data_IF_917509327445
#
_entry.id   IF_917509327445
#
_cell.length_a   1.000
_cell.length_b   1.000
_cell.length_c   1.000
_cell.angle_alpha   90.00
_cell.angle_beta   90.00
_cell.angle_gamma   90.00
#
_symmetry.space_group_name_H-M   'P 1'
#
loop_
_entity.id
_entity.type
_entity.pdbx_description
1 polymer ?
#
# COMPACT_ATOMS: atom_id res chain seq x y z
N UNK A 1 9.46 -27.19 -8.14
CA UNK A 1 8.54 -27.32 -9.93
C UNK A 1 6.97 -27.35 -9.62
N UNK A 2 6.28 -26.51 -9.55
CA UNK A 2 4.76 -26.62 -9.73
C UNK A 2 4.66 -25.12 -10.48
N UNK A 3 3.56 -25.54 -10.88
CA UNK A 3 3.14 -24.53 -12.00
C UNK A 3 1.76 -24.19 -11.78
N UNK A 4 1.01 -23.36 -11.75
CA UNK A 4 -0.69 -23.00 -11.38
C UNK A 4 -1.28 -22.16 -12.91
N UNK A 5 -1.92 -22.46 -13.91
CA UNK A 5 -2.74 -21.29 -14.60
C UNK A 5 -4.05 -21.28 -14.20
N UNK A 6 -4.78 -20.48 -13.97
CA UNK A 6 -6.32 -19.91 -13.43
C UNK A 6 -6.87 -21.28 -14.38
N UNK A 7 -7.61 -21.89 -12.81
CA UNK A 7 -9.36 -22.48 -13.34
C UNK A 7 -10.26 -21.69 -12.71
N UNK A 8 -11.14 -21.09 -13.74
CA UNK A 8 -12.66 -21.35 -13.59
C UNK A 8 -13.16 -21.72 -11.81
N UNK A 9 -13.15 -20.77 -11.09
CA UNK A 9 -14.34 -21.55 -9.20
C UNK A 9 -13.08 -20.73 -8.36
N UNK A 10 -13.13 -19.51 -7.90
CA UNK A 10 -12.94 -19.43 -6.33
C UNK A 10 -12.13 -19.78 -5.51
N UNK A 11 -11.05 -20.46 -5.75
CA UNK A 11 -9.75 -20.19 -4.95
C UNK A 11 -8.67 -19.24 -5.22
N UNK A 12 -8.77 -18.40 -4.16
CA UNK A 12 -7.38 -17.54 -4.43
C UNK A 12 -5.82 -17.92 -4.24
N UNK A 13 -4.98 -18.19 -5.33
CA UNK A 13 -3.81 -18.87 -5.14
C UNK A 13 -3.22 -18.44 -3.85
N UNK A 14 -2.18 -19.13 -3.42
CA UNK A 14 -1.31 -18.85 -2.35
C UNK A 14 -0.69 -17.58 -2.78
N UNK A 15 -0.21 -16.56 -1.98
CA UNK A 15 0.41 -15.53 -1.77
C UNK A 15 2.01 -16.05 -1.89
N UNK A 16 2.58 -15.42 -2.85
CA UNK A 16 3.99 -15.88 -3.20
C UNK A 16 4.85 -15.79 -2.10
N UNK A 17 5.85 -16.50 -2.04
CA UNK A 17 7.00 -17.43 -1.49
C UNK A 17 7.17 -16.04 0.12
N UNK A 18 6.42 -16.92 1.04
CA UNK A 18 5.83 -15.95 1.90
C UNK A 18 6.51 -14.73 2.47
N UNK A 19 5.67 -13.28 2.25
CA UNK A 19 5.81 -12.25 2.64
C UNK A 19 6.48 -12.14 4.21
N UNK A 20 6.76 -11.58 4.93
CA UNK A 20 7.89 -11.51 6.10
C UNK A 20 6.81 -11.37 7.06
N UNK A 21 6.09 -12.32 8.25
CA UNK A 21 5.29 -12.35 9.00
C UNK A 21 5.56 -10.94 10.30
N UNK A 22 3.97 -10.73 10.61
CA UNK A 22 4.22 -9.54 11.53
C UNK A 22 5.61 -9.71 12.71
N UNK A 23 5.59 -11.12 13.15
CA UNK A 23 6.43 -11.47 14.20
C UNK A 23 8.09 -11.54 13.52
N UNK A 24 8.27 -11.27 12.61
CA UNK A 24 9.68 -11.12 11.80
C UNK A 24 9.65 -10.13 12.09
N UNK A 25 9.34 -9.09 11.12
CA UNK A 25 8.94 -7.31 11.01
C UNK A 25 9.08 -6.97 12.21
N UNK A 26 8.41 -7.48 13.33
CA UNK A 26 8.62 -6.99 15.08
C UNK A 26 10.08 -7.56 15.59
N UNK A 27 10.57 -8.88 15.40
CA UNK A 27 12.03 -9.01 15.59
C UNK A 27 12.86 -8.41 14.89
N UNK A 28 12.89 -7.72 13.59
CA UNK A 28 14.30 -7.22 12.74
C UNK A 28 13.97 -6.07 13.48
N UNK A 29 12.71 -5.15 13.93
CA UNK A 29 12.37 -3.85 14.51
C UNK A 29 13.51 -3.37 15.90
N UNK A 30 12.86 -4.83 16.19
CA UNK A 30 13.61 -4.87 17.89
C UNK A 30 15.10 -3.92 18.19
N UNK A 31 16.24 -4.02 17.56
CA UNK A 31 17.67 -3.22 17.53
C UNK A 31 17.04 -1.98 17.24
N UNK A 32 16.66 -1.61 16.57
CA UNK A 32 16.50 -0.37 15.90
C UNK A 32 15.42 0.83 17.42
N UNK A 33 14.46 -0.12 17.27
CA UNK A 33 13.49 0.52 18.59
C UNK A 33 14.31 0.78 19.95
N UNK A 34 15.22 -0.58 20.62
CA UNK A 34 15.91 -0.51 21.49
C UNK A 34 17.18 0.97 21.47
N UNK A 35 17.56 1.16 19.73
CA UNK A 35 18.50 2.40 19.88
C UNK A 35 17.70 3.78 19.94
N UNK A 36 16.45 4.15 19.39
CA UNK A 36 15.70 4.91 19.59
C UNK A 36 15.23 5.19 20.84
N UNK A 37 15.13 4.32 21.56
CA UNK A 37 14.65 4.53 23.16
C UNK A 37 15.83 5.10 23.73
N UNK A 38 17.32 4.99 23.29
CA UNK A 38 18.69 5.14 24.07
C UNK A 38 18.63 6.68 23.70
N UNK A 39 18.49 6.84 22.55
CA UNK A 39 18.92 8.37 21.61
C UNK A 39 18.31 9.32 21.77
N UNK A 40 16.67 8.80 21.43
CA UNK A 40 15.79 9.77 21.14
C UNK A 40 14.29 9.29 21.72
N UNK A 41 14.11 9.12 22.45
CA UNK A 41 12.80 8.82 23.10
C UNK A 41 11.70 9.53 23.23
N UNK A 42 12.06 10.80 22.81
CA UNK A 42 10.74 11.45 21.91
C UNK A 42 10.06 10.95 20.30
N UNK A 43 11.01 9.84 20.03
CA UNK A 43 10.53 9.48 18.62
C UNK A 43 9.67 9.22 18.05
N UNK A 44 8.72 9.78 17.06
CA UNK A 44 7.46 8.52 17.09
C UNK A 44 7.52 7.28 15.96
N UNK A 45 8.62 7.41 15.82
CA UNK A 45 8.88 5.85 14.54
C UNK A 45 8.27 4.62 15.34
N UNK A 46 9.08 4.15 16.13
CA UNK A 46 8.22 2.74 17.32
C UNK A 46 7.42 2.88 17.32
N UNK A 47 6.58 4.00 18.03
CA UNK A 47 5.22 3.97 18.35
C UNK A 47 4.16 3.91 16.92
N UNK A 48 4.76 4.17 16.31
CA UNK A 48 3.80 4.46 14.33
C UNK A 48 4.24 2.85 14.11
N UNK A 49 5.41 2.36 14.37
CA UNK A 49 5.68 1.03 13.55
C UNK A 49 5.34 -0.30 14.62
N UNK A 50 4.76 -0.13 15.47
CA UNK A 50 4.02 -0.60 16.52
C UNK A 50 2.67 -1.00 16.24
N UNK A 51 2.21 0.26 16.04
CA UNK A 51 0.54 0.20 15.71
C UNK A 51 0.13 -0.03 14.25
N UNK A 52 1.02 0.05 13.23
CA UNK A 52 1.36 -0.62 11.75
C UNK A 52 0.75 -2.19 12.12
N UNK A 53 2.16 -2.63 12.92
CA UNK A 53 2.26 -4.17 13.19
C UNK A 53 1.07 -4.83 13.84
N UNK A 54 0.84 -4.04 15.02
CA UNK A 54 -0.91 -4.43 15.78
C UNK A 54 -1.87 -4.58 14.83
N UNK A 55 -2.37 -3.53 13.67
CA UNK A 55 -3.47 -3.72 12.66
C UNK A 55 -2.82 -4.87 11.55
N UNK A 56 -1.61 -5.76 11.05
CA UNK A 56 -1.18 -6.28 10.28
C UNK A 56 -1.02 -7.88 11.20
N UNK A 57 -1.13 -7.70 12.00
CA UNK A 57 -1.49 -8.67 12.93
C UNK A 57 -2.89 -9.38 13.23
N UNK A 58 -3.89 -8.64 13.20
CA UNK A 58 -4.99 -8.24 13.56
C UNK A 58 -5.02 -9.51 11.68
N UNK A 59 -4.99 -9.20 11.39
CA UNK A 59 -5.31 -9.84 9.57
C UNK A 59 -4.21 -11.17 9.34
N UNK A 60 -3.29 -11.41 9.81
CA UNK A 60 -2.62 -12.32 10.07
C UNK A 60 -3.08 -13.64 10.47
N UNK A 61 -3.92 -13.12 11.47
CA UNK A 61 -5.04 -14.27 12.04
C UNK A 61 -6.36 -14.75 11.99
N UNK A 62 -6.34 -13.45 10.90
CA UNK A 62 -7.88 -13.88 10.30
C UNK A 62 -7.94 -14.86 9.33
N UNK A 63 -9.12 -15.82 8.83
CA UNK A 63 -8.76 -16.57 7.58
C UNK A 63 -9.14 -15.63 6.46
N UNK A 64 -8.39 -16.13 5.37
CA UNK A 64 -8.31 -15.18 4.25
C UNK A 64 -9.45 -14.66 3.51
N UNK A 65 -10.37 -15.94 4.04
CA UNK A 65 -12.11 -15.71 3.06
C UNK A 65 -13.15 -14.83 4.34
N UNK A 66 -12.14 -14.03 5.35
CA UNK A 66 -13.20 -13.24 6.27
C UNK A 66 -13.21 -12.18 5.84
N UNK A 67 -14.26 -11.34 6.44
CA UNK A 67 -14.51 -9.81 5.99
C UNK A 67 -13.19 -9.32 5.28
N UNK A 68 -13.56 -9.05 3.96
CA UNK A 68 -12.56 -8.29 2.96
C UNK A 68 -12.25 -6.60 3.37
N UNK A 69 -13.59 -6.37 3.82
CA UNK A 69 -13.94 -4.69 4.01
C UNK A 69 -13.13 -4.47 5.51
N UNK A 70 -13.15 -5.25 6.50
CA UNK A 70 -12.59 -5.13 7.54
C UNK A 70 -10.72 -5.04 7.42
N UNK A 71 -10.62 -6.59 6.23
CA UNK A 71 -9.40 -6.69 5.85
C UNK A 71 -8.27 -5.02 5.38
N UNK A 72 -9.03 -4.54 4.34
CA UNK A 72 -8.95 -3.69 3.77
C UNK A 72 -8.62 -2.43 4.57
N UNK A 73 -9.54 -2.17 5.60
CA UNK A 73 -9.43 -1.32 6.49
C UNK A 73 -8.55 -1.35 7.37
N UNK A 74 -8.18 -2.57 7.97
CA UNK A 74 -7.15 -2.66 8.58
C UNK A 74 -5.69 -2.37 8.18
N UNK A 75 -5.40 -2.95 6.83
CA UNK A 75 -4.27 -2.44 5.80
C UNK A 75 -4.08 -1.06 6.00
N UNK A 76 -5.57 -0.62 5.47
CA UNK A 76 -4.88 1.02 5.47
C UNK A 76 -5.05 1.66 6.49
N UNK A 77 -4.87 1.33 8.11
CA UNK A 77 -5.08 1.82 8.84
C UNK A 77 -3.19 1.59 9.33
N UNK A 78 -2.81 0.53 8.97
CA UNK A 78 -1.37 -0.17 8.97
C UNK A 78 -0.42 0.75 8.56
N UNK A 79 -1.07 1.12 6.96
CA UNK A 79 -0.20 2.09 6.37
C UNK A 79 -0.62 3.44 6.76
N UNK A 80 -1.14 4.01 7.28
CA UNK A 80 -1.60 5.42 7.66
C UNK A 80 -0.84 5.94 9.18
N UNK A 81 -0.53 4.48 9.60
CA UNK A 81 0.51 4.79 10.50
C UNK A 81 1.98 5.02 10.37
N UNK A 82 2.28 4.45 9.38
CA UNK A 82 3.90 4.69 9.11
C UNK A 82 3.64 6.04 8.18
N UNK A 83 3.45 5.90 7.36
CA UNK A 83 3.44 7.61 6.63
C UNK A 83 2.91 8.71 7.44
N UNK A 84 1.45 8.27 8.04
CA UNK A 84 0.79 9.81 8.40
C UNK A 84 2.03 10.51 9.36
N UNK A 85 1.63 12.03 8.24
CA UNK A 85 2.46 13.40 9.74
C UNK A 85 1.95 14.02 10.21
N UNK A 86 2.27 14.79 11.94
CA UNK A 86 1.75 15.54 12.04
C UNK A 86 2.57 17.17 12.07
N UNK A 87 1.71 17.97 11.92
CA UNK A 87 1.93 19.68 12.38
C UNK A 87 2.30 20.26 13.94
N UNK A 88 3.41 20.26 14.32
CA UNK A 88 3.54 20.98 15.44
C UNK A 88 3.30 22.15 15.63
N UNK A 89 3.18 22.55 14.32
CA UNK A 89 2.93 24.67 14.85
C UNK A 89 1.40 24.34 14.60
N UNK A 90 1.11 24.13 13.76
CA UNK A 90 -0.92 23.83 13.25
C UNK A 90 -1.27 23.05 13.88
N UNK A 91 -0.89 22.60 14.98
CA UNK A 91 -1.09 21.39 15.86
C UNK A 91 -2.46 20.54 14.77
N UNK A 92 -2.03 19.94 13.97
CA UNK A 92 -3.07 18.92 12.51
C UNK A 92 -2.36 18.29 12.05
N UNK A 93 -3.07 17.20 11.53
CA UNK A 93 -2.46 16.31 10.53
C UNK A 93 -2.15 17.04 9.13
N UNK A 94 -0.50 16.96 8.85
CA UNK A 94 -0.52 17.08 7.35
C UNK A 94 -1.30 16.51 6.40
N UNK A 95 -1.21 17.19 5.21
CA UNK A 95 -2.13 16.76 3.97
C UNK A 95 -1.57 15.04 3.69
N UNK A 96 -2.23 14.38 3.86
CA UNK A 96 -3.04 12.78 3.72
C UNK A 96 -1.51 12.58 2.14
N UNK A 97 -2.27 13.46 1.12
CA UNK A 97 -1.31 13.34 -0.02
C UNK A 97 0.04 13.65 0.04
N UNK A 98 0.56 14.60 0.95
CA UNK A 98 1.74 15.09 1.21
C UNK A 98 2.56 14.39 1.74
N UNK A 99 1.81 13.42 2.70
CA UNK A 99 2.34 12.44 3.81
C UNK A 99 2.44 11.19 2.99
N UNK A 100 1.87 10.89 2.45
CA UNK A 100 2.25 9.56 1.74
C UNK A 100 3.05 9.52 0.80
N UNK A 101 3.23 11.05 -0.03
CA UNK A 101 4.04 10.78 -1.56
C UNK A 101 5.30 11.00 -0.97
N UNK A 102 5.74 11.69 0.07
CA UNK A 102 6.82 11.70 0.96
C UNK A 102 7.60 10.43 1.91
N UNK A 103 6.41 9.16 1.58
CA UNK A 103 7.08 8.20 2.19
C UNK A 103 7.09 7.02 1.25
N UNK A 104 6.24 7.51 0.48
CA UNK A 104 6.92 6.39 -0.98
C UNK A 104 8.01 6.95 -1.42
N UNK A 105 8.20 8.40 -1.71
CA UNK A 105 10.15 8.41 -2.23
C UNK A 105 10.87 7.97 -1.16
N UNK A 106 10.45 8.16 0.05
CA UNK A 106 11.60 7.24 1.24
C UNK A 106 11.60 6.16 1.13
N UNK A 107 10.82 4.71 0.90
CA UNK A 107 11.15 4.04 0.69
C UNK A 107 11.28 3.28 -0.95
N UNK A 108 11.17 4.29 -1.81
CA UNK A 108 11.72 3.92 -2.51
C UNK A 108 13.35 4.11 -3.26
N UNK A 109 13.70 4.86 -2.41
CA UNK A 109 14.85 5.54 -2.60
C UNK A 109 15.93 4.33 -1.33
N UNK A 110 15.38 3.80 -0.27
CA UNK A 110 16.28 2.65 0.08
C UNK A 110 15.80 0.79 0.41
N UNK A 111 14.67 0.97 -0.70
CA UNK A 111 14.75 -0.08 -1.93
C UNK A 111 15.53 -0.63 -2.65
N UNK A 112 17.04 -1.29 -1.63
CA UNK A 112 18.09 -1.77 -2.84
C UNK A 112 17.94 -2.94 -3.32
N UNK A 113 16.82 -3.64 -2.48
CA UNK A 113 16.31 -5.32 -2.92
C UNK A 113 15.66 -5.29 -4.15
N UNK A 114 14.97 -4.01 -4.43
CA UNK A 114 13.62 -3.80 -5.36
C UNK A 114 12.21 -4.33 -4.96
N UNK A 115 12.25 -4.93 -3.77
CA UNK A 115 10.88 -5.62 -3.54
C UNK A 115 9.57 -4.89 -3.93
N UNK A 116 9.57 -3.41 -3.78
CA UNK A 116 8.52 -2.38 -4.00
C UNK A 116 8.09 -2.48 -5.55
N UNK A 117 9.43 -2.92 -6.40
CA UNK A 117 9.14 -3.22 -7.91
C UNK A 117 8.54 -4.10 -8.46
N UNK A 118 9.32 -5.60 -7.39
CA UNK A 118 8.88 -6.72 -7.87
C UNK A 118 7.30 -7.05 -7.05
N UNK A 119 7.19 -6.73 -5.94
CA UNK A 119 5.53 -6.47 -6.16
C UNK A 119 4.92 -6.07 -6.89
N UNK A 120 5.12 -4.60 -7.50
CA UNK A 120 4.48 -3.84 -8.31
C UNK A 120 4.48 -4.97 -9.58
N UNK A 121 4.83 -5.51 -10.12
CA UNK A 121 5.16 -5.96 -10.82
C UNK A 121 4.58 -7.12 -11.19
N UNK A 122 4.53 -7.95 -9.84
CA UNK A 122 3.91 -9.61 -9.63
C UNK A 122 2.37 -8.96 -9.74
N UNK A 123 1.66 -7.79 -8.75
CA UNK A 123 0.15 -7.11 -9.17
C UNK A 123 -0.08 -6.71 -9.83
N UNK A 124 1.01 -6.46 -11.38
CA UNK A 124 0.41 -5.20 -12.25
C UNK A 124 -1.04 -5.65 -12.65
N UNK A 125 -1.71 -7.05 -12.95
CA UNK A 125 -2.71 -6.66 -13.61
C UNK A 125 -3.78 -6.41 -12.93
N UNK A 126 -3.80 -6.62 -11.66
CA UNK A 126 -4.53 -5.67 -10.33
C UNK A 126 -4.49 -4.19 -10.16
N UNK A 127 -3.22 -3.55 -10.33
CA UNK A 127 -2.95 -2.23 -10.10
C UNK A 127 -3.72 -1.76 -11.92
N UNK A 128 -3.68 -2.44 -12.92
CA UNK A 128 -4.35 -2.15 -13.96
C UNK A 128 -5.91 -1.94 -13.73
N UNK A 129 -6.44 -3.28 -14.08
CA UNK A 129 -7.91 -3.52 -12.90
C UNK A 129 -8.49 -2.30 -12.09
N UNK A 130 -7.60 -1.69 -11.17
CA UNK A 130 -8.08 -0.67 -10.29
C UNK A 130 -8.05 0.22 -11.08
N UNK A 131 -7.26 0.78 -12.40
CA UNK A 131 -7.21 1.77 -13.05
C UNK A 131 -8.32 2.18 -13.87
N UNK A 132 -8.60 1.09 -13.84
CA UNK A 132 -9.68 0.56 -15.56
C UNK A 132 -11.35 1.02 -14.48
N UNK A 133 -11.34 0.72 -13.34
CA UNK A 133 -13.02 0.62 -12.19
C UNK A 133 -13.06 1.91 -12.26
N UNK A 134 -14.31 2.36 -13.06
CA UNK A 134 -14.86 3.79 -12.67
C UNK A 134 -15.35 4.05 -11.32
N UNK A 135 -15.54 2.82 -10.25
CA UNK A 135 -16.38 3.24 -9.10
C UNK A 135 -15.28 3.56 -8.37
N UNK A 136 -14.12 3.20 -7.92
CA UNK A 136 -12.73 3.74 -7.38
C UNK A 136 -12.77 4.98 -7.48
N UNK A 137 -12.99 5.72 -8.95
CA UNK A 137 -12.21 7.27 -9.20
C UNK A 137 -13.53 8.28 -8.63
N UNK A 138 -12.77 9.19 -7.81
CA UNK A 138 -13.44 10.26 -7.34
C UNK A 138 -14.02 11.14 -8.54
N UNK A 139 -13.73 11.01 -9.46
CA UNK A 139 -14.35 11.59 -10.07
C UNK A 139 -15.99 11.13 -10.93
N UNK A 140 -15.89 9.91 -10.31
CA UNK A 140 -17.36 9.29 -10.48
C UNK A 140 -18.43 9.76 -9.40
N UNK A 141 -18.03 9.81 -8.15
CA UNK A 141 -18.60 10.25 -6.97
C UNK A 141 -18.74 11.66 -7.08
N UNK A 142 -18.01 12.59 -7.66
CA UNK A 142 -18.06 14.33 -7.77
C UNK A 142 -19.25 14.51 -9.07
N UNK A 143 -19.69 13.86 -10.06
CA UNK A 143 -20.23 13.77 -10.98
C UNK A 143 -20.44 12.54 -11.34
N UNK A 144 -22.20 12.24 -10.98
CA UNK A 144 -22.61 10.36 -10.80
C UNK A 144 -23.52 10.73 -12.41
N UNK A 145 -23.37 11.62 -13.23
CA UNK A 145 -23.44 11.60 -14.74
C UNK A 145 -22.33 11.73 -15.55
N UNK A 146 -21.05 11.51 -14.79
CA UNK A 146 -20.24 11.33 -15.90
C UNK A 146 -20.16 10.59 -16.40
N UNK A 147 -19.99 10.57 -18.32
CA UNK A 147 -20.32 9.89 -19.39
C UNK A 147 -18.95 8.60 -18.87
N UNK A 148 -19.05 7.50 -18.91
CA UNK A 148 -18.68 6.08 -18.49
C UNK A 148 -17.92 5.95 -19.65
N UNK A 149 -18.11 5.95 -20.61
CA UNK A 149 -17.36 5.73 -22.35
C UNK A 149 -16.54 6.90 -22.59
N UNK A 150 -15.92 7.81 -21.82
CA UNK A 150 -15.65 9.04 -22.20
C UNK A 150 -13.92 8.79 -21.23
N UNK A 151 -13.47 8.47 -20.32
CA UNK A 151 -12.85 7.94 -19.65
C UNK A 151 -12.68 6.26 -18.91
N UNK A 152 -11.95 5.02 -18.95
CA UNK A 152 -10.76 5.24 -18.49
C UNK A 152 -9.24 4.63 -19.33
N UNK A 153 -10.18 4.65 -20.53
CA UNK A 153 -8.34 4.37 -21.73
C UNK A 153 -7.19 5.62 -21.23
N UNK A 154 -7.28 6.68 -21.16
CA UNK A 154 -6.00 7.48 -21.04
C UNK A 154 -5.61 7.22 -19.84
N UNK A 155 -5.70 7.22 -18.52
CA UNK A 155 -5.37 6.70 -17.43
C UNK A 155 -4.20 5.49 -17.21
N UNK A 156 -5.47 4.47 -17.49
CA UNK A 156 -4.68 3.16 -18.22
C UNK A 156 -3.30 3.02 -18.67
N UNK A 157 -3.84 3.61 -20.17
CA UNK A 157 -2.32 3.98 -21.18
C UNK A 157 -1.14 4.70 -20.14
N UNK A 158 -1.29 5.55 -19.44
CA UNK A 158 -0.17 5.98 -18.95
C UNK A 158 0.65 5.20 -17.97
N UNK A 159 -0.14 4.88 -16.92
CA UNK A 159 0.28 3.37 -16.55
C UNK A 159 0.91 2.76 -16.85
N UNK A 160 0.56 2.40 -18.02
CA UNK A 160 1.11 1.19 -18.79
C UNK A 160 2.92 1.33 -19.13
N UNK A 161 2.55 3.18 -19.67
CA UNK A 161 3.75 3.89 -19.79
C UNK A 161 4.11 3.80 -18.97
N UNK A 162 4.46 4.23 -17.71
CA UNK A 162 4.88 4.78 -16.81
C UNK A 162 5.92 3.28 -15.93
N UNK A 163 4.85 1.90 -16.32
CA UNK A 163 5.38 0.68 -16.28
C UNK A 163 6.89 0.50 -17.07
N UNK A 164 6.82 0.47 -18.36
CA UNK A 164 7.70 0.84 -19.73
C UNK A 164 8.87 1.85 -19.05
N UNK A 165 8.67 3.27 -18.43
CA UNK A 165 9.45 4.20 -18.17
C UNK A 165 9.99 4.08 -16.75
N UNK A 166 9.44 2.86 -16.08
CA UNK A 166 9.88 1.96 -14.59
C UNK A 166 9.79 3.58 -13.81
N UNK A 167 8.59 4.36 -14.00
CA UNK A 167 8.11 5.20 -12.93
C UNK A 167 7.27 5.15 -12.06
N UNK A 168 7.81 4.18 -10.97
CA UNK A 168 7.33 3.09 -9.55
C UNK A 168 6.48 3.80 -9.09
N UNK A 169 7.29 5.04 -8.31
CA UNK A 169 6.35 6.26 -7.20
C UNK A 169 5.52 6.88 -8.12
N UNK A 170 5.22 6.96 -9.45
CA UNK A 170 4.04 7.43 -9.76
C UNK A 170 2.61 6.42 -10.39
N UNK A 171 3.60 5.04 -10.51
CA UNK A 171 1.94 3.56 -10.47
C UNK A 171 1.77 3.89 -9.04
N UNK A 172 2.30 3.96 -7.62
CA UNK A 172 1.73 3.98 -6.42
C UNK A 172 0.75 5.06 -6.04
N UNK A 173 1.26 6.28 -6.68
CA UNK A 173 0.45 7.44 -6.83
C UNK A 173 -0.83 7.20 -7.47
N UNK A 174 -1.00 6.93 -8.59
CA UNK A 174 -2.52 6.31 -9.13
C UNK A 174 -2.74 5.62 -8.30
N UNK A 175 -2.27 4.45 -7.67
CA UNK A 175 -3.01 3.18 -6.91
C UNK A 175 -3.96 3.97 -5.99
N UNK A 176 -2.80 4.68 -4.91
CA UNK A 176 -3.50 5.20 -3.60
C UNK A 176 -4.25 6.30 -3.88
N UNK A 177 -4.45 7.44 -5.19
CA UNK A 177 -5.37 8.40 -5.25
C UNK A 177 -6.68 7.53 -5.41
N UNK A 178 -7.04 6.23 -5.36
CA UNK A 178 -8.44 4.92 -5.74
C UNK A 178 -8.82 4.38 -4.86
N UNK A 179 -7.92 4.42 -4.05
CA UNK A 179 -8.29 3.50 -2.41
C UNK A 179 -8.54 5.05 -1.04
#
# INVERSE_FOLDING_TARGET
>A
MIVFHIAKGGTLMPVAESAPTVRTLRRRFKPHKERFNQEQPTCPTPTRFHRACSWMDRIEKQELTADLDMQLVSLWIAFNALYGQWDEERREPKSERESWRKFIDRIAAIDRQGQLVDALEQHKRLVVALCEDPFISGNFWNNPNYDRRRQPKKKVFIVREWYREKRWAMVLDEVFERI
#
